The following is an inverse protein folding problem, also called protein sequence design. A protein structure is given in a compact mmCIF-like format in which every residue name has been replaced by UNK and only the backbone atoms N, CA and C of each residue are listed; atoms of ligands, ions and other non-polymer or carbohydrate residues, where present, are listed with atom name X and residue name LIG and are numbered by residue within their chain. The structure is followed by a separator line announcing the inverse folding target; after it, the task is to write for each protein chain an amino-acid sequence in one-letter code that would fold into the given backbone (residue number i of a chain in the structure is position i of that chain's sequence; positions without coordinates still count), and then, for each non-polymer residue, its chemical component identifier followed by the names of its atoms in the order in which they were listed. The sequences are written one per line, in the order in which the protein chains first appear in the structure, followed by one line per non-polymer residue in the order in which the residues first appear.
data_IF_133477490454
#
_entry.id   IF_133477490454
#
_cell.length_a   1.000
_cell.length_b   1.000
_cell.length_c   1.000
_cell.angle_alpha   90.00
_cell.angle_beta   90.00
_cell.angle_gamma   90.00
#
_symmetry.space_group_name_H-M   'P 1'
#
loop_
_entity.id
_entity.type
_entity.pdbx_description
1 polymer ?
#
# COMPACT_ATOMS: atom_id res chain seq x y z
N UNK A 1 20.10 -30.50 -0.49
CA UNK A 1 19.57 -30.25 1.22
C UNK A 1 18.59 -29.45 0.57
N UNK A 2 17.40 -30.55 0.86
CA UNK A 2 15.92 -29.58 1.32
C UNK A 2 15.69 -28.72 2.19
N UNK A 3 15.38 -27.53 1.87
CA UNK A 3 14.94 -26.81 3.23
C UNK A 3 13.32 -27.10 3.28
N UNK A 4 13.45 -27.50 4.69
CA UNK A 4 12.01 -28.37 5.24
C UNK A 4 11.39 -27.23 5.17
N UNK A 5 9.71 -26.98 4.03
CA UNK A 5 8.71 -25.89 4.65
C UNK A 5 8.58 -25.42 6.02
N UNK A 6 9.30 -24.29 6.28
CA UNK A 6 9.14 -23.56 7.41
C UNK A 6 7.50 -23.18 7.85
N UNK A 7 7.11 -23.84 9.01
CA UNK A 7 5.62 -23.90 9.75
C UNK A 7 5.43 -22.36 9.50
N UNK A 8 5.00 -21.94 9.00
CA UNK A 8 4.01 -20.29 8.78
C UNK A 8 3.14 -20.75 9.91
N UNK A 9 2.60 -21.52 10.38
CA UNK A 9 1.21 -21.44 11.38
C UNK A 9 1.90 -20.81 12.52
N UNK A 10 2.61 -20.75 13.23
CA UNK A 10 3.20 -20.39 14.35
C UNK A 10 4.26 -19.37 14.49
N UNK A 11 4.20 -18.59 13.87
CA UNK A 11 4.64 -16.82 13.61
C UNK A 11 4.21 -15.80 14.06
N UNK A 12 4.13 -14.75 14.65
CA UNK A 12 3.31 -13.68 14.48
C UNK A 12 3.07 -13.32 13.33
N UNK A 13 1.37 -12.95 13.09
CA UNK A 13 1.06 -12.04 11.93
C UNK A 13 1.03 -10.97 11.66
N UNK A 14 1.71 -9.81 10.55
CA UNK A 14 1.68 -8.39 10.78
C UNK A 14 0.40 -8.26 9.52
N UNK A 15 -0.62 -7.07 10.69
CA UNK A 15 -1.67 -6.48 9.21
C UNK A 15 -0.96 -4.87 9.46
N UNK A 16 -0.75 -4.14 7.81
CA UNK A 16 -0.31 -3.03 8.17
C UNK A 16 -1.68 -2.23 7.42
N UNK A 17 -2.43 -1.18 8.06
CA UNK A 17 -3.75 -0.69 7.29
C UNK A 17 -3.32 0.65 7.03
N UNK A 18 -3.59 0.73 5.85
CA UNK A 18 -3.49 2.13 5.40
C UNK A 18 -4.20 3.32 5.42
N UNK A 19 -4.93 3.71 5.69
CA UNK A 19 -6.18 5.05 6.54
C UNK A 19 -5.71 6.26 5.29
N UNK A 20 -6.20 6.52 4.70
CA UNK A 20 -5.99 7.94 3.94
C UNK A 20 -7.04 8.97 4.62
N UNK A 21 -6.01 10.18 4.59
CA UNK A 21 -6.90 11.62 5.41
C UNK A 21 -7.32 11.01 6.72
N UNK A 22 -6.59 10.07 7.50
CA UNK A 22 -6.67 10.07 8.59
C UNK A 22 -6.34 10.93 9.50
N UNK A 23 -7.20 11.59 10.20
CA UNK A 23 -6.61 12.62 10.49
C UNK A 23 -7.62 12.77 12.29
N UNK A 24 -6.89 13.47 13.30
CA UNK A 24 -6.88 13.36 14.67
C UNK A 24 -7.80 14.60 15.31
N UNK A 25 -8.00 15.55 14.67
CA UNK A 25 -9.08 16.28 14.97
C UNK A 25 -10.56 15.81 14.10
N UNK A 26 -10.83 14.99 13.36
CA UNK A 26 -12.08 13.95 13.46
C UNK A 26 -12.09 12.94 14.03
N UNK A 27 -10.57 11.92 14.59
CA UNK A 27 -11.24 10.76 15.39
C UNK A 27 -10.88 10.95 17.02
N UNK A 28 -10.49 12.01 16.88
CA UNK A 28 -10.36 11.72 18.91
C UNK A 28 -12.23 12.41 19.14
N UNK A 29 -12.83 13.21 18.37
CA UNK A 29 -14.31 13.40 19.26
C UNK A 29 -15.06 12.19 18.49
N UNK A 30 -14.74 11.66 17.88
CA UNK A 30 -15.62 10.11 17.47
C UNK A 30 -14.73 9.42 18.34
N UNK A 31 -13.93 9.07 18.82
CA UNK A 31 -13.76 8.18 20.11
C UNK A 31 -14.68 8.93 21.66
N UNK A 32 -13.88 10.27 21.67
CA UNK A 32 -14.77 10.76 23.07
C UNK A 32 -16.13 10.49 22.70
N UNK A 33 -17.01 10.60 21.64
CA UNK A 33 -18.48 10.32 21.43
C UNK A 33 -18.76 8.93 22.07
N UNK A 34 -18.07 8.14 21.82
CA UNK A 34 -18.19 6.23 22.19
C UNK A 34 -18.15 5.57 20.76
N UNK A 35 -18.03 6.30 19.48
CA UNK A 35 -18.34 6.01 18.24
C UNK A 35 -17.67 5.11 17.52
N UNK A 36 -16.36 5.05 17.94
CA UNK A 36 -15.13 4.24 17.52
C UNK A 36 -14.19 3.28 18.61
N UNK A 37 -15.25 2.62 19.45
CA UNK A 37 -15.11 1.57 20.61
C UNK A 37 -13.76 0.45 20.04
N UNK A 38 -13.61 0.30 18.83
CA UNK A 38 -12.56 -0.92 18.26
C UNK A 38 -11.20 -0.14 18.01
N UNK A 39 -11.39 1.52 17.70
CA UNK A 39 -10.05 2.06 17.38
C UNK A 39 -9.81 2.60 19.06
N UNK A 40 -10.78 2.69 20.11
CA UNK A 40 -10.51 3.61 21.24
C UNK A 40 -9.30 2.68 22.25
N UNK A 41 -10.02 1.50 22.12
CA UNK A 41 -9.41 0.24 22.28
C UNK A 41 -7.77 -0.30 22.06
N UNK A 42 -7.59 0.26 20.72
CA UNK A 42 -6.43 0.33 19.88
C UNK A 42 -5.31 1.53 20.96
N UNK A 43 -5.97 2.66 21.23
CA UNK A 43 -5.62 3.79 21.40
C UNK A 43 -4.85 3.66 22.77
N UNK A 44 -5.77 2.77 23.52
CA UNK A 44 -5.72 2.42 25.11
C UNK A 44 -4.60 1.36 25.11
N UNK A 45 -4.39 0.37 24.67
CA UNK A 45 -3.79 -0.98 25.00
C UNK A 45 -2.63 -1.10 23.84
N UNK A 46 -2.34 0.01 23.14
CA UNK A 46 -1.41 0.11 22.44
C UNK A 46 -0.48 1.53 22.02
N UNK A 47 0.34 1.97 21.25
CA UNK A 47 0.89 3.26 21.03
C UNK A 47 0.82 3.68 19.76
N UNK A 48 0.17 5.30 19.71
CA UNK A 48 -0.48 6.48 19.47
C UNK A 48 -0.01 7.57 19.20
N UNK A 49 0.39 8.30 18.00
CA UNK A 49 0.96 9.39 18.23
C UNK A 49 1.30 10.30 16.88
N UNK A 50 1.73 11.18 16.28
CA UNK A 50 1.84 12.11 15.68
C UNK A 50 3.32 11.71 14.90
N UNK A 51 2.71 11.46 13.22
CA UNK A 51 4.45 11.04 12.40
C UNK A 51 4.65 12.65 11.67
N UNK A 52 5.59 12.45 11.39
CA UNK A 52 6.52 13.53 10.80
C UNK A 52 5.83 13.02 9.35
N UNK A 53 4.87 14.37 8.79
CA UNK A 53 4.79 13.39 6.84
C UNK A 53 6.05 14.31 5.98
N UNK A 54 6.13 13.91 4.96
CA UNK A 54 6.40 14.13 3.92
C UNK A 54 6.06 15.29 3.24
N UNK A 55 6.97 16.59 2.53
CA UNK A 55 6.67 17.27 1.23
C UNK A 55 7.41 17.38 0.15
N UNK A 56 6.44 17.57 -1.03
CA UNK A 56 5.23 17.92 -0.71
C UNK A 56 4.20 16.38 -0.56
N UNK A 57 2.94 16.87 0.46
CA UNK A 57 2.14 15.85 0.87
C UNK A 57 1.16 15.31 -0.10
N UNK A 58 1.94 14.73 -1.21
CA UNK A 58 1.75 13.85 -2.01
C UNK A 58 1.06 12.50 -2.21
N UNK A 59 -0.11 11.42 -2.17
CA UNK A 59 -0.63 10.30 -1.76
C UNK A 59 0.73 9.45 -2.44
N UNK A 60 1.03 9.25 -3.61
CA UNK A 60 2.07 8.80 -4.35
C UNK A 60 3.55 8.43 -4.07
N UNK A 61 4.20 9.86 -3.35
CA UNK A 61 4.89 9.69 -2.66
C UNK A 61 4.48 9.07 -1.05
N UNK A 62 3.93 9.49 -0.43
CA UNK A 62 3.45 8.86 1.29
C UNK A 62 3.22 7.53 0.90
N UNK A 63 2.27 6.71 0.05
CA UNK A 63 2.39 5.41 -0.11
C UNK A 63 3.60 4.90 -0.35
N UNK A 64 4.33 5.23 -1.29
CA UNK A 64 5.41 4.32 -1.77
C UNK A 64 6.66 4.49 -0.78
N UNK A 65 7.00 5.74 0.10
CA UNK A 65 7.61 5.88 1.06
C UNK A 65 7.24 4.76 1.98
N UNK A 66 5.98 4.38 2.99
CA UNK A 66 5.58 3.56 3.60
C UNK A 66 5.72 2.38 3.24
N UNK A 67 5.53 1.87 2.01
CA UNK A 67 5.50 0.69 0.95
C UNK A 67 7.08 0.15 1.44
N UNK A 68 8.11 1.24 0.84
CA UNK A 68 9.71 0.74 0.51
C UNK A 68 9.95 1.23 1.92
N UNK A 69 9.74 2.02 2.71
CA UNK A 69 11.03 2.55 3.93
C UNK A 69 11.91 3.83 3.47
N UNK A 70 11.70 3.96 1.86
CA UNK A 70 12.38 4.81 1.86
C UNK A 70 11.93 6.66 0.85
N UNK A 71 13.28 7.56 0.54
CA UNK A 71 12.35 9.26 0.65
C UNK A 71 11.95 8.89 -0.94
N UNK A 72 11.27 9.63 -1.92
CA UNK A 72 10.66 10.05 -3.37
C UNK A 72 12.18 10.24 -4.14
N UNK A 73 12.89 10.30 -3.79
CA UNK A 73 14.34 10.44 -4.65
C UNK A 73 14.49 8.68 -4.86
N UNK A 74 14.50 8.27 -4.01
CA UNK A 74 15.07 7.10 -3.57
C UNK A 74 14.19 5.67 -4.54
N UNK A 75 12.82 5.89 -3.75
CA UNK A 75 11.90 4.94 -4.38
C UNK A 75 11.70 5.52 -6.17
N UNK A 76 11.95 6.64 -6.24
CA UNK A 76 11.66 7.23 -7.33
C UNK A 76 10.07 7.05 -7.82
N UNK A 77 9.07 7.70 -7.34
CA UNK A 77 7.81 7.96 -7.03
C UNK A 77 8.00 9.53 -6.69
N UNK A 78 7.40 10.29 -7.75
CA UNK A 78 7.58 11.98 -7.43
C UNK A 78 6.27 12.46 -7.56
N UNK A 79 5.25 12.02 -7.77
CA UNK A 79 3.44 12.74 -8.52
C UNK A 79 3.10 11.51 -8.48
N UNK A 80 1.85 11.84 -9.26
CA UNK A 80 0.66 11.24 -9.51
C UNK A 80 0.84 10.38 -11.21
N UNK A 81 1.72 11.50 -11.96
CA UNK A 81 1.81 11.12 -13.47
C UNK A 81 3.70 11.08 -13.17
N UNK A 82 4.15 10.47 -14.32
CA UNK A 82 5.81 10.32 -14.77
C UNK A 82 5.89 10.13 -16.15
N UNK A 83 7.09 11.01 -16.45
CA UNK A 83 7.34 10.72 -18.23
C UNK A 83 6.95 9.45 -19.13
N UNK A 84 6.56 9.08 -19.83
CA UNK A 84 6.74 8.10 -20.79
C UNK A 84 7.90 7.63 -20.86
N UNK A 85 8.42 6.61 -21.34
CA UNK A 85 9.59 6.24 -21.86
C UNK A 85 10.58 6.57 -22.92
N UNK A 86 9.55 6.78 -23.95
CA UNK A 86 10.29 7.56 -25.65
C UNK A 86 9.95 9.03 -25.14
N UNK A 87 9.35 9.92 -23.51
CA UNK A 87 9.38 11.03 -23.86
C UNK A 87 8.32 11.87 -24.29
N UNK A 88 7.69 11.23 -24.80
CA UNK A 88 6.24 12.03 -25.67
C UNK A 88 5.34 12.50 -25.36
N UNK A 89 4.89 12.01 -23.88
CA UNK A 89 3.96 12.24 -23.09
C UNK A 89 3.89 11.85 -21.19
N UNK A 90 2.90 12.25 -20.79
CA UNK A 90 2.98 11.41 -19.02
C UNK A 90 2.30 9.97 -18.89
N UNK A 91 2.15 9.27 -18.21
CA UNK A 91 1.90 8.35 -17.57
C UNK A 91 0.88 7.72 -16.16
N UNK A 92 0.05 7.90 -15.77
CA UNK A 92 0.25 7.25 -14.52
C UNK A 92 1.15 6.88 -13.59
N UNK A 93 1.35 6.93 -12.71
CA UNK A 93 2.55 6.10 -11.97
C UNK A 93 1.72 4.96 -11.48
N UNK A 94 2.54 3.90 -11.64
CA UNK A 94 2.46 2.45 -11.49
C UNK A 94 3.45 1.44 -10.24
N UNK A 95 3.10 0.52 -10.25
CA UNK A 95 4.21 -0.17 -9.45
C UNK A 95 5.73 -0.41 -9.83
N UNK A 96 5.47 -0.76 -11.88
CA UNK A 96 6.71 -0.24 -12.30
C UNK A 96 7.29 0.97 -12.43
N UNK A 97 6.74 2.34 -11.71
CA UNK A 97 7.45 3.63 -11.16
C UNK A 97 8.50 2.96 -10.15
N UNK A 98 8.76 2.61 -9.15
CA UNK A 98 9.39 2.17 -8.04
C UNK A 98 10.49 1.41 -8.71
N UNK A 99 11.63 1.93 -8.35
CA UNK A 99 12.83 1.44 -8.02
C UNK A 99 13.45 1.07 -6.93
N UNK A 100 12.81 0.79 -6.22
CA UNK A 100 13.09 0.06 -4.67
C UNK A 100 11.85 -0.99 -4.38
N UNK A 101 12.52 -1.93 -4.01
CA UNK A 101 11.74 -3.07 -3.17
C UNK A 101 10.90 -2.44 -2.34
N UNK A 102 8.94 -2.88 -2.30
CA UNK A 102 8.41 -2.77 -1.10
C UNK A 102 7.91 -3.94 -0.38
N UNK A 103 7.81 -3.76 0.82
CA UNK A 103 7.92 -4.43 2.15
C UNK A 103 7.34 -6.21 1.52
N UNK A 104 6.38 -5.98 0.67
CA UNK A 104 6.04 -7.55 0.44
C UNK A 104 7.17 -8.44 -0.75
N UNK A 105 7.41 -7.71 -1.45
CA UNK A 105 8.99 -8.05 -2.52
C UNK A 105 10.07 -8.46 -1.50
N UNK A 106 10.44 -7.83 -0.50
CA UNK A 106 11.40 -8.21 0.62
C UNK A 106 10.64 -9.31 1.24
N UNK A 107 9.35 -9.24 1.74
CA UNK A 107 9.21 -10.67 2.41
C UNK A 107 8.81 -12.06 1.42
N UNK A 108 8.80 -11.63 0.38
CA UNK A 108 8.62 -12.62 -0.31
C UNK A 108 9.81 -13.79 -1.20
N UNK A 109 10.53 -12.68 -1.54
CA UNK A 109 12.22 -12.42 -1.45
C UNK A 109 13.26 -13.95 -0.32
N UNK A 110 12.34 -13.59 0.88
CA UNK A 110 12.88 -14.19 2.09
C UNK A 110 11.68 -14.99 2.20
N UNK A 111 11.10 -15.67 1.60
CA UNK A 111 10.34 -16.96 1.81
C UNK A 111 9.18 -16.76 2.37
N UNK A 112 8.64 -15.51 2.75
CA UNK A 112 7.84 -15.40 3.92
C UNK A 112 5.94 -14.92 2.88
N UNK A 113 5.02 -15.63 3.25
CA UNK A 113 3.71 -14.97 2.38
C UNK A 113 3.28 -14.15 2.79
N UNK A 114 2.56 -13.02 1.94
CA UNK A 114 1.89 -11.58 1.99
C UNK A 114 0.54 -11.27 1.19
N UNK A 115 -0.59 -11.01 1.69
CA UNK A 115 -1.58 -10.85 1.02
C UNK A 115 -1.61 -8.86 1.10
N UNK A 116 -1.72 -8.27 -0.41
CA UNK A 116 -1.83 -7.13 -0.24
C UNK A 116 -3.09 -6.51 -1.54
N UNK A 117 -3.32 -5.83 -0.85
CA UNK A 117 -4.91 -5.28 -1.53
C UNK A 117 -4.95 -3.81 -1.27
N UNK A 118 -5.28 -3.27 -2.72
CA UNK A 118 -6.09 -1.75 -2.70
C UNK A 118 -4.80 -0.87 -2.64
N UNK A 119 -3.38 -0.94 -2.45
CA UNK A 119 -2.32 -0.32 -2.02
C UNK A 119 -1.77 0.67 -3.44
N UNK A 120 -1.46 2.02 -2.97
CA UNK A 120 -1.66 2.88 -4.25
C UNK A 120 -0.57 2.72 -4.90
N UNK A 121 -0.68 2.75 -6.33
CA UNK A 121 -0.03 2.19 -7.35
C UNK A 121 0.62 0.82 -7.35
N UNK A 122 -0.20 0.05 -7.03
CA UNK A 122 0.75 -1.55 -6.92
C UNK A 122 -0.22 -1.55 -8.35
N UNK A 123 -0.95 -1.62 -9.33
CA UNK A 123 -0.99 -1.52 -10.68
C UNK A 123 0.15 -1.69 -11.14
N UNK A 124 0.30 -2.41 -12.17
CA UNK A 124 0.12 -4.07 -12.25
C UNK A 124 0.61 -4.71 -11.13
N UNK A 125 -0.19 -5.44 -10.75
CA UNK A 125 -0.14 -6.83 -9.86
C UNK A 125 1.04 -7.71 -9.74
N UNK A 126 2.38 -7.37 -8.54
CA UNK A 126 3.19 -8.00 -8.45
C UNK A 126 3.54 -9.12 -8.40
N UNK A 127 4.27 -10.20 -9.10
CA UNK A 127 4.01 -11.13 -8.53
C UNK A 127 5.01 -11.58 -7.22
N UNK A 128 3.76 -12.01 -6.13
CA UNK A 128 4.78 -11.96 -4.87
C UNK A 128 4.39 -13.45 -4.38
N UNK A 129 4.91 -13.70 -3.39
CA UNK A 129 4.41 -15.39 -2.43
C UNK A 129 3.30 -15.10 -1.70
N UNK A 130 2.11 -15.42 -2.52
CA UNK A 130 0.91 -14.80 -1.48
C UNK A 130 -0.02 -14.31 -2.78
N UNK A 131 -0.91 -13.23 -2.60
CA UNK A 131 -2.19 -12.82 -3.19
C UNK A 131 -2.08 -11.58 -3.24
N UNK A 132 -1.99 -10.62 -4.29
CA UNK A 132 -2.33 -9.42 -4.46
C UNK A 132 -3.22 -8.96 -5.56
N UNK A 133 -4.02 -7.77 -4.84
CA UNK A 133 -5.09 -7.16 -5.21
C UNK A 133 -4.90 -5.78 -5.91
N UNK A 134 -4.45 -5.34 -6.72
CA UNK A 134 -3.53 -3.90 -6.93
C UNK A 134 -5.09 -3.58 -7.09
N UNK A 135 -4.87 -1.94 -6.47
CA UNK A 135 -5.94 -0.63 -6.59
C UNK A 135 -6.53 -0.40 -7.81
N UNK A 136 -6.48 -1.26 -8.82
CA UNK A 136 -6.85 -0.79 -10.05
C UNK A 136 -8.10 -2.43 -9.56
N UNK A 137 -8.15 -2.99 -9.18
CA UNK A 137 -9.35 -4.61 -9.27
C UNK A 137 -10.74 -3.78 -8.98
N UNK A 138 -10.53 -2.97 -7.94
CA UNK A 138 -12.13 -2.24 -7.79
C UNK A 138 -12.58 -1.27 -8.89
N UNK A 139 -11.82 -1.43 -9.78
CA UNK A 139 -12.45 -0.21 -10.86
C UNK A 139 -12.74 -1.04 -12.06
N UNK A 140 -14.10 -1.60 -11.49
CA UNK A 140 -15.12 -1.90 -12.83
C UNK A 140 -15.51 -0.86 -13.64
N UNK A 141 -14.61 -0.71 -14.49
CA UNK A 141 -15.12 -0.03 -15.61
C UNK A 141 -16.89 -0.67 -16.32
N UNK A 142 -18.04 -0.40 -15.94
CA UNK A 142 -18.63 -0.78 -16.88
C UNK A 142 -18.71 -0.37 -18.52
N UNK A 143 -18.79 -1.34 -19.58
CA UNK A 143 -18.87 -0.72 -20.54
C UNK A 143 -19.99 -1.37 -21.14
N UNK A 144 -21.24 -0.42 -21.87
CA UNK A 144 -22.11 -1.07 -21.81
C UNK A 144 -22.72 -2.73 -21.27
N UNK A 145 -22.89 -2.13 -19.88
CA UNK A 145 -23.66 -2.92 -18.47
C UNK A 145 -22.55 -4.18 -18.42
N UNK A 146 -21.30 -4.86 -18.63
CA UNK A 146 -20.25 -5.31 -19.16
C UNK A 146 -19.14 -5.39 -18.47
N UNK A 147 -18.93 -6.00 -17.15
CA UNK A 147 -17.13 -5.34 -16.61
C UNK A 147 -16.67 -5.57 -17.66
N UNK A 148 -15.67 -4.13 -17.91
CA UNK A 148 -14.63 -4.29 -19.08
C UNK A 148 -13.66 -4.69 -17.94
N UNK A 149 -12.55 -5.55 -18.94
CA UNK A 149 -11.65 -6.67 -18.09
C UNK A 149 -10.60 -5.21 -17.62
N UNK A 150 -9.99 -5.82 -16.14
CA UNK A 150 -8.95 -5.23 -15.61
C UNK A 150 -7.74 -4.68 -16.77
N UNK A 151 -7.60 -3.41 -16.22
CA UNK A 151 -6.33 -2.89 -17.09
C UNK A 151 -5.38 -3.87 -17.14
N UNK A 152 -4.90 -4.24 -17.85
CA UNK A 152 -3.57 -4.90 -18.37
C UNK A 152 -2.11 -4.16 -17.08
#
# INVERSE_FOLDING_TARGET
MDATPNDDRNRPRLLLVGWDAADWQLINPLVERGLMPTLERFLRDGASGNLATLRPALSPMLWNSIATGKRPREHGVHGFTEANDDATGVRPVASTSRRCKALWNILSQNGMSSIVAGWYASHPAEPIRGVMASNQFEQLDFQDGSPSPPPA
#
